data_IF_341839637906
#
_entry.id   IF_341839637906
#
_cell.length_a   1.000
_cell.length_b   1.000
_cell.length_c   1.000
_cell.angle_alpha   90.00
_cell.angle_beta   90.00
_cell.angle_gamma   90.00
#
_symmetry.space_group_name_H-M   'P 1'
#
loop_
_entity.id
_entity.type
_entity.pdbx_description
1 polymer ?
#
# COMPACT_ATOMS: atom_id res chain seq x y z
N UNK A 1 42.15 0.93 1.58
CA UNK A 1 41.42 0.29 1.95
C UNK A 1 40.42 0.53 3.23
N UNK A 2 39.60 1.40 3.36
CA UNK A 2 38.48 2.52 4.15
C UNK A 2 37.14 1.53 3.84
N UNK A 3 36.97 0.15 4.71
CA UNK A 3 35.95 -0.51 5.18
C UNK A 3 34.83 0.64 5.93
N UNK A 4 34.37 1.80 5.36
CA UNK A 4 33.46 2.14 6.14
C UNK A 4 32.32 1.48 6.44
N UNK A 5 31.63 1.20 7.50
CA UNK A 5 30.60 0.73 7.60
C UNK A 5 29.55 1.62 7.15
N UNK A 6 28.72 1.20 6.10
CA UNK A 6 27.61 1.83 5.42
C UNK A 6 26.48 2.07 6.49
N UNK A 7 26.39 3.42 7.32
CA UNK A 7 25.26 3.96 8.38
C UNK A 7 24.15 3.74 7.45
N UNK A 8 23.43 2.98 7.56
CA UNK A 8 21.89 2.53 7.57
C UNK A 8 21.09 3.47 7.18
N UNK A 9 20.96 3.97 6.06
CA UNK A 9 19.89 5.23 5.76
C UNK A 9 18.64 5.11 6.57
N UNK A 10 18.27 6.31 7.12
CA UNK A 10 16.95 6.05 8.20
C UNK A 10 16.00 4.81 7.65
N UNK A 11 15.37 5.15 6.05
CA UNK A 11 14.44 5.03 5.03
C UNK A 11 14.42 3.48 5.31
N UNK A 12 15.76 2.54 5.50
CA UNK A 12 15.96 1.32 5.18
C UNK A 12 15.94 0.55 6.75
N UNK A 13 15.90 1.38 7.67
CA UNK A 13 15.61 0.52 9.22
C UNK A 13 14.11 0.92 9.34
N UNK A 14 13.41 1.83 8.79
CA UNK A 14 11.63 2.02 8.39
C UNK A 14 11.01 0.99 7.62
N UNK A 15 11.66 0.65 6.34
CA UNK A 15 11.14 -0.17 5.22
C UNK A 15 11.27 -1.93 6.13
N UNK A 16 12.41 -2.05 6.99
CA UNK A 16 12.64 -2.91 7.70
C UNK A 16 11.95 -3.61 8.99
N UNK A 17 11.37 -2.52 9.69
CA UNK A 17 10.67 -2.21 10.51
C UNK A 17 8.47 -2.10 10.01
N UNK A 18 8.73 -1.78 9.04
CA UNK A 18 7.38 -2.26 8.27
C UNK A 18 7.00 -3.35 7.67
N UNK A 19 8.14 -3.85 7.16
CA UNK A 19 8.06 -5.33 6.58
C UNK A 19 8.08 -6.45 8.04
N UNK A 20 8.20 -5.80 8.95
CA UNK A 20 8.11 -6.98 9.97
C UNK A 20 6.61 -6.97 11.00
N UNK A 21 6.97 -5.48 11.45
CA UNK A 21 5.73 -5.12 11.97
C UNK A 21 4.40 -5.07 11.46
N UNK A 22 3.84 -4.54 10.18
CA UNK A 22 3.04 -4.37 9.12
C UNK A 22 3.03 -2.90 9.41
N UNK A 23 2.21 -2.77 8.09
CA UNK A 23 1.79 -1.02 7.98
C UNK A 23 1.24 -0.37 9.17
N UNK A 24 0.45 -1.21 10.21
CA UNK A 24 -0.08 -0.37 10.96
C UNK A 24 0.53 0.04 12.28
N UNK A 25 1.62 -0.46 12.30
CA UNK A 25 2.64 -0.12 13.38
C UNK A 25 3.50 1.50 12.91
N UNK A 26 3.52 1.57 11.93
CA UNK A 26 3.64 2.90 11.38
C UNK A 26 2.49 4.06 11.44
N UNK A 27 1.35 3.27 11.11
CA UNK A 27 0.40 4.37 11.17
C UNK A 27 0.01 4.93 12.72
N UNK A 28 0.29 3.89 13.52
CA UNK A 28 -0.11 4.49 14.90
C UNK A 28 1.02 5.12 15.31
N UNK A 29 2.33 5.13 15.44
CA UNK A 29 3.03 5.47 15.22
C UNK A 29 3.44 7.34 14.90
N UNK A 30 2.74 7.29 13.98
CA UNK A 30 2.28 8.72 13.64
C UNK A 30 1.44 9.78 14.39
N UNK A 31 0.86 9.00 15.33
CA UNK A 31 0.14 9.70 16.06
C UNK A 31 0.26 9.93 17.27
N UNK A 32 1.21 9.23 17.84
CA UNK A 32 2.34 10.09 19.07
C UNK A 32 2.27 11.31 19.14
N UNK A 33 2.19 11.85 20.77
CA UNK A 33 2.71 12.98 20.94
C UNK A 33 4.00 13.62 20.28
N UNK A 34 5.08 12.94 20.71
CA UNK A 34 6.21 13.34 19.98
C UNK A 34 6.83 13.60 18.29
N UNK A 35 5.37 12.64 17.75
CA UNK A 35 5.57 13.07 16.47
C UNK A 35 4.95 14.50 16.10
N UNK A 36 4.01 14.73 16.79
CA UNK A 36 3.39 16.05 16.66
C UNK A 36 4.22 17.22 17.19
N UNK A 37 5.27 17.08 18.49
CA UNK A 37 6.05 18.02 19.03
C UNK A 37 7.34 18.58 17.96
N UNK A 38 7.92 17.56 17.42
CA UNK A 38 8.90 17.74 15.62
C UNK A 38 8.59 17.87 14.95
N UNK A 39 7.12 17.66 14.18
CA UNK A 39 6.55 18.28 13.25
C UNK A 39 5.95 19.52 12.91
N UNK A 40 5.23 19.84 13.98
CA UNK A 40 4.22 21.22 14.08
C UNK A 40 5.13 22.27 13.90
N UNK A 41 6.23 22.62 13.89
CA UNK A 41 6.89 23.51 13.94
C UNK A 41 7.28 23.68 12.20
N UNK A 42 7.59 22.40 11.85
CA UNK A 42 7.41 22.65 10.28
C UNK A 42 6.29 22.64 9.60
N UNK A 43 5.51 22.18 9.77
CA UNK A 43 4.45 22.07 9.17
C UNK A 43 3.64 23.55 9.33
N UNK A 44 3.90 24.35 10.65
CA UNK A 44 3.26 25.68 11.08
C UNK A 44 3.68 26.68 9.58
N UNK A 45 4.77 26.60 8.62
CA UNK A 45 5.50 27.18 7.65
C UNK A 45 5.31 27.02 6.61
N UNK A 46 4.13 25.77 6.64
CA UNK A 46 4.02 25.13 5.30
C UNK A 46 2.47 25.88 4.81
N UNK A 47 2.46 25.93 3.40
CA UNK A 47 1.14 26.13 3.16
C UNK A 47 0.29 24.83 2.91
N UNK A 48 0.91 23.59 2.26
CA UNK A 48 0.31 22.26 2.52
C UNK A 48 1.31 21.09 3.27
N UNK A 49 0.85 20.80 4.37
CA UNK A 49 1.85 20.03 4.74
C UNK A 49 1.62 18.65 4.15
N UNK A 50 2.66 17.79 3.65
CA UNK A 50 2.69 16.36 3.41
C UNK A 50 3.04 15.70 4.77
N UNK A 51 2.06 14.29 4.44
CA UNK A 51 2.34 13.23 5.72
C UNK A 51 2.23 12.18 4.56
N UNK A 52 3.44 11.66 5.22
CA UNK A 52 3.83 9.94 4.85
C UNK A 52 3.20 8.87 5.78
N UNK A 53 2.21 7.95 5.35
CA UNK A 53 1.64 6.90 6.08
C UNK A 53 0.42 7.50 7.03
N UNK A 54 0.48 8.47 7.02
CA UNK A 54 -0.62 9.82 8.08
C UNK A 54 -1.97 9.16 8.34
N UNK A 55 -2.39 8.32 7.47
CA UNK A 55 -4.29 8.38 7.33
C UNK A 55 -4.54 8.30 9.04
N UNK A 56 -3.83 7.58 10.18
CA UNK A 56 -4.74 7.81 11.42
C UNK A 56 -4.41 9.22 11.75
N UNK A 57 -3.38 9.80 11.46
CA UNK A 57 -3.22 10.90 11.99
C UNK A 57 -3.96 12.36 11.39
N UNK A 58 -5.02 12.35 10.17
CA UNK A 58 -4.97 13.05 9.33
C UNK A 58 -6.10 14.00 10.29
N UNK A 59 -7.36 12.83 10.55
CA UNK A 59 -8.22 13.61 11.51
C UNK A 59 -8.03 14.02 12.43
N UNK A 60 -7.19 13.77 13.37
CA UNK A 60 -6.64 14.24 14.70
C UNK A 60 -5.81 15.74 13.99
N UNK A 61 -5.16 15.71 13.65
CA UNK A 61 -4.34 16.83 13.23
C UNK A 61 -5.21 18.38 12.06
N UNK A 62 -6.69 17.71 11.62
CA UNK A 62 -7.84 18.83 11.23
C UNK A 62 -7.89 19.16 11.87
N UNK A 63 -8.88 18.40 13.38
CA UNK A 63 -9.04 19.23 14.38
C UNK A 63 -8.79 20.18 15.03
N UNK A 64 -7.45 19.76 15.17
CA UNK A 64 -6.51 20.37 16.34
C UNK A 64 -5.91 21.59 15.35
N UNK A 65 -5.34 21.56 14.03
CA UNK A 65 -4.66 22.59 13.63
C UNK A 65 -5.87 23.04 12.34
N UNK A 66 -7.01 24.17 12.59
CA UNK A 66 -7.97 24.26 11.64
C UNK A 66 -7.86 24.78 10.49
N UNK A 67 -6.31 25.79 10.08
CA UNK A 67 -6.22 26.34 9.26
C UNK A 67 -4.96 25.36 8.28
N UNK A 68 -5.03 24.68 8.73
CA UNK A 68 -3.75 23.29 8.26
C UNK A 68 -4.25 22.59 7.18
N UNK A 69 -3.65 23.11 5.40
CA UNK A 69 -4.11 22.26 4.70
C UNK A 69 -2.87 20.75 4.49
N UNK A 70 -3.54 19.91 4.48
CA UNK A 70 -3.05 18.13 4.27
C UNK A 70 -2.77 17.70 2.90
N UNK A 71 -1.90 16.97 2.31
CA UNK A 71 -2.01 16.23 1.47
C UNK A 71 -1.03 14.82 2.17
N UNK A 72 -2.00 13.46 1.48
CA UNK A 72 -0.84 12.22 1.87
C UNK A 72 0.22 12.18 0.71
N UNK A 73 1.05 12.59 1.31
CA UNK A 73 2.67 12.55 0.58
C UNK A 73 3.26 11.10 -0.02
N UNK A 74 2.74 9.74 1.15
CA UNK A 74 2.79 8.60 0.62
C UNK A 74 1.78 7.62 1.31
N UNK A 75 0.80 6.89 0.52
CA UNK A 75 0.15 6.59 1.28
C UNK A 75 0.22 4.96 0.71
N UNK A 76 -0.15 3.74 1.79
CA UNK A 76 -0.34 2.95 1.34
C UNK A 76 -2.00 2.32 0.78
N UNK A 77 -1.54 1.54 -0.26
CA UNK A 77 -2.53 0.85 -1.25
C UNK A 77 -4.04 0.66 -0.45
N UNK A 78 -3.92 0.08 0.95
CA UNK A 78 -4.98 -0.59 1.52
C UNK A 78 -5.86 0.32 2.32
N UNK A 79 -4.71 1.61 2.40
CA UNK A 79 -5.80 3.10 2.96
C UNK A 79 -6.58 3.75 1.71
N UNK A 80 -6.54 3.82 0.17
CA UNK A 80 -7.13 4.45 -0.36
C UNK A 80 -8.91 4.26 0.07
N UNK A 81 -9.70 3.54 0.66
CA UNK A 81 -11.37 4.08 0.44
C UNK A 81 -11.08 4.33 1.88
N UNK A 82 -10.42 4.19 2.60
CA UNK A 82 -10.32 4.94 4.23
C UNK A 82 -9.95 6.68 4.19
N UNK A 83 -8.64 6.67 3.11
CA UNK A 83 -8.05 8.21 2.29
C UNK A 83 -9.33 8.94 2.30
N UNK A 84 -10.11 8.38 1.06
CA UNK A 84 -11.18 8.89 0.16
C UNK A 84 -12.20 9.15 0.92
N UNK A 85 -12.99 8.36 1.51
CA UNK A 85 -14.12 8.78 3.16
C UNK A 85 -13.59 9.86 3.84
N UNK A 86 -12.38 9.58 4.59
CA UNK A 86 -12.09 11.13 5.04
C UNK A 86 -12.15 12.11 4.33
N UNK A 87 -11.54 12.29 2.94
CA UNK A 87 -11.06 13.59 2.50
C UNK A 87 -12.79 14.06 1.71
N UNK A 88 -14.21 12.93 1.75
CA UNK A 88 -14.92 13.68 1.23
C UNK A 88 -15.80 14.20 1.83
N UNK A 89 -15.05 14.46 3.08
CA UNK A 89 -15.96 15.16 4.27
C UNK A 89 -15.09 16.28 4.96
N UNK A 90 -13.57 16.33 4.46
CA UNK A 90 -12.54 17.44 4.80
C UNK A 90 -12.47 18.41 3.61
N UNK A 91 -12.86 19.08 3.08
CA UNK A 91 -11.72 19.84 2.23
C UNK A 91 -10.10 20.25 2.40
N UNK A 92 -9.81 20.14 3.58
CA UNK A 92 -8.43 20.92 3.50
C UNK A 92 -7.41 19.41 4.06
N UNK A 93 -8.17 17.98 3.63
CA UNK A 93 -7.46 17.15 2.91
C UNK A 93 -7.38 16.63 1.46
N UNK A 94 -6.51 17.28 0.90
CA UNK A 94 -6.48 17.70 -0.68
C UNK A 94 -6.15 17.13 -1.47
N UNK A 95 -5.25 15.75 -0.97
CA UNK A 95 -4.83 15.42 -2.18
C UNK A 95 -4.37 13.64 -1.44
N UNK A 96 -3.93 12.82 -2.22
CA UNK A 96 -3.14 11.51 -2.30
C UNK A 96 -2.23 11.10 -2.55
N UNK A 97 -0.90 11.01 -2.73
CA UNK A 97 0.27 10.48 -3.36
C UNK A 97 0.21 9.05 -2.96
N UNK A 98 0.00 7.93 -3.40
CA UNK A 98 -0.31 6.53 -3.26
C UNK A 98 1.34 5.78 -3.50
N UNK A 99 2.34 5.69 -2.23
CA UNK A 99 3.26 4.65 -2.69
C UNK A 99 2.99 3.12 -2.79
N UNK A 100 2.91 2.88 -4.10
CA UNK A 100 3.31 3.52 -5.29
C UNK A 100 2.04 3.61 -6.30
N UNK A 101 2.24 4.06 -7.75
CA UNK A 101 0.96 4.24 -8.35
C UNK A 101 1.86 3.28 -9.96
N UNK A 102 2.94 3.82 -9.98
CA UNK A 102 4.15 2.52 -10.56
C UNK A 102 4.89 1.79 -10.37
N UNK A 103 5.07 0.99 -10.90
CA UNK A 103 6.27 0.24 -9.81
C UNK A 103 7.42 0.64 -10.30
N UNK A 104 8.35 0.66 -9.56
CA UNK A 104 9.89 0.95 -9.88
C UNK A 104 10.83 -0.50 -10.22
N UNK A 105 12.16 0.56 -10.40
CA UNK A 105 13.23 -0.06 -10.43
C UNK A 105 14.18 -0.07 -8.93
N UNK A 106 14.63 -0.40 -8.19
CA UNK A 106 15.36 -0.25 -6.86
C UNK A 106 14.04 -0.64 -5.57
N UNK A 107 14.99 -0.23 -4.37
CA UNK A 107 14.06 -1.22 -3.53
C UNK A 107 13.85 -2.38 -3.72
N UNK A 108 14.19 -3.67 -4.37
CA UNK A 108 13.78 -4.61 -4.95
C UNK A 108 13.31 -5.61 -3.75
N UNK A 109 12.20 -5.61 -4.04
CA UNK A 109 11.23 -7.18 -3.47
C UNK A 109 10.57 -6.35 -2.21
N UNK A 110 10.83 -5.05 -2.21
CA UNK A 110 10.23 -4.29 -1.25
C UNK A 110 8.31 -4.61 -0.86
N UNK A 111 7.43 -4.90 -2.04
CA UNK A 111 6.16 -5.43 -1.91
C UNK A 111 5.94 -6.52 -1.79
N UNK A 112 7.23 -7.25 -1.36
CA UNK A 112 6.55 -8.73 -0.35
C UNK A 112 7.41 -9.12 0.69
N UNK A 113 7.03 -10.20 1.64
CA UNK A 113 7.30 -10.32 3.00
C UNK A 113 9.01 -10.93 2.43
N UNK A 114 8.95 -11.78 1.93
CA UNK A 114 10.30 -12.42 1.27
C UNK A 114 11.73 -11.31 1.55
N UNK A 115 11.26 -10.58 1.40
CA UNK A 115 12.24 -9.33 1.51
C UNK A 115 12.65 -9.23 3.18
N UNK A 116 11.54 -9.60 3.76
CA UNK A 116 12.37 -9.19 5.35
C UNK A 116 12.72 -10.71 5.47
N UNK A 117 12.70 -11.42 4.97
CA UNK A 117 13.16 -13.04 5.66
C UNK A 117 14.56 -12.89 4.61
N UNK A 118 14.52 -13.41 3.43
CA UNK A 118 15.80 -13.60 2.25
C UNK A 118 16.48 -12.41 1.68
N UNK A 119 15.92 -11.08 1.55
CA UNK A 119 16.16 -9.94 0.93
C UNK A 119 16.78 -8.65 1.74
N UNK A 120 17.70 -9.32 2.87
CA UNK A 120 17.71 -7.73 3.86
C UNK A 120 18.32 -6.73 3.16
N UNK A 121 18.96 -6.65 1.93
CA UNK A 121 19.79 -5.44 1.66
C UNK A 121 19.22 -4.91 0.00
N UNK A 122 18.16 -4.90 -0.19
CA UNK A 122 17.68 -4.68 -1.55
C UNK A 122 18.47 -5.27 -2.46
N UNK A 123 18.78 -6.07 -2.46
CA UNK A 123 19.97 -6.71 -3.51
C UNK A 123 19.87 -7.05 -4.97
N UNK A 124 18.28 -7.65 -4.94
CA UNK A 124 17.87 -8.69 -5.96
C UNK A 124 18.80 -9.81 -5.75
N UNK A 125 18.56 -10.60 -4.55
CA UNK A 125 19.43 -11.69 -4.23
C UNK A 125 18.25 -12.74 -4.68
N UNK A 126 17.19 -12.60 -5.04
CA UNK A 126 16.00 -13.31 -5.22
C UNK A 126 15.77 -13.45 -6.53
N UNK A 127 16.47 -12.51 -7.65
CA UNK A 127 16.01 -12.93 -9.15
C UNK A 127 15.28 -11.51 -9.19
N UNK A 128 14.93 -10.66 -8.15
CA UNK A 128 13.97 -9.33 -8.57
C UNK A 128 14.67 -8.22 -9.13
N UNK A 129 14.07 -7.49 -9.75
CA UNK A 129 14.59 -6.17 -10.83
C UNK A 129 13.64 -4.61 -10.15
N UNK A 130 12.60 -5.11 -9.39
CA UNK A 130 11.52 -3.92 -9.62
C UNK A 130 11.09 -4.38 -7.54
N UNK A 131 10.71 -3.05 -7.29
CA UNK A 131 9.80 -3.68 -6.19
C UNK A 131 9.00 -3.35 -5.97
N UNK A 132 8.00 -4.25 -6.89
CA UNK A 132 6.76 -4.65 -6.66
C UNK A 132 5.32 -4.24 -6.03
N UNK A 133 5.68 -3.17 -5.41
CA UNK A 133 5.04 -2.51 -4.51
C UNK A 133 3.88 -1.39 -5.76
N UNK A 134 4.05 -1.49 -6.79
CA UNK A 134 3.21 -0.72 -7.65
C UNK A 134 1.66 -1.08 -7.70
N UNK A 135 0.69 -0.33 -8.27
CA UNK A 135 -0.58 -0.29 -8.72
C UNK A 135 -0.75 -0.59 -9.97
N UNK A 136 0.37 -0.29 -10.68
CA UNK A 136 0.85 -0.86 -11.72
C UNK A 136 2.26 -1.20 -12.25
N UNK A 137 2.23 -2.70 -13.20
CA UNK A 137 3.24 -3.05 -13.13
C UNK A 137 4.42 -1.80 -14.10
N UNK A 138 5.65 -2.23 -14.09
CA UNK A 138 6.47 -1.67 -15.04
C UNK A 138 6.56 -1.59 -16.75
N UNK A 139 5.27 -2.34 -16.79
CA UNK A 139 4.63 -2.28 -18.08
C UNK A 139 3.52 -1.43 -18.73
N UNK A 140 3.34 -1.08 -17.51
CA UNK A 140 2.00 -0.40 -17.19
C UNK A 140 0.78 -0.93 -17.18
N UNK A 141 0.63 -2.26 -16.42
CA UNK A 141 -0.32 -3.02 -16.44
C UNK A 141 -1.19 -2.92 -15.63
N UNK A 142 -2.29 -2.69 -15.28
CA UNK A 142 -3.07 -2.21 -14.03
C UNK A 142 -2.87 -3.97 -12.96
N UNK A 143 -2.75 -3.55 -11.79
CA UNK A 143 -2.56 -4.57 -10.60
C UNK A 143 -4.37 -4.63 -10.41
N UNK A 144 -4.47 -5.50 -9.39
CA UNK A 144 -5.55 -5.43 -8.81
C UNK A 144 -5.96 -4.68 -7.66
N UNK A 145 -4.42 -4.02 -7.19
CA UNK A 145 -4.27 -2.51 -6.59
C UNK A 145 -5.03 -1.46 -7.18
N UNK A 146 -4.75 -1.48 -8.62
CA UNK A 146 -5.54 -0.23 -9.22
C UNK A 146 -6.71 -0.20 -9.23
N UNK A 147 -7.28 -1.45 -9.37
CA UNK A 147 -8.82 -1.88 -9.85
C UNK A 147 -9.31 -1.94 -8.06
N UNK A 148 -8.83 -2.03 -6.92
CA UNK A 148 -9.67 -1.48 -5.67
C UNK A 148 -9.18 -0.17 -5.50
N UNK A 149 -8.73 0.12 -5.76
CA UNK A 149 -8.61 2.13 -6.02
C UNK A 149 -9.59 2.78 -6.87
N UNK A 150 -9.72 2.35 -8.02
CA UNK A 150 -10.82 2.37 -8.58
C UNK A 150 -12.45 2.56 -7.79
N UNK A 151 -12.10 1.18 -7.55
CA UNK A 151 -13.58 1.01 -6.49
C UNK A 151 -13.53 1.90 -5.26
N UNK A 152 -12.95 1.59 -4.79
CA UNK A 152 -12.60 2.97 -3.25
C UNK A 152 -12.68 4.65 -3.70
N UNK A 153 -12.29 4.96 -5.09
CA UNK A 153 -12.61 6.26 -5.30
C UNK A 153 -14.25 6.60 -5.87
N UNK A 154 -15.15 5.26 -6.23
CA UNK A 154 -16.46 5.23 -7.25
C UNK A 154 -16.22 5.40 -8.44
N UNK A 155 -14.86 5.33 -8.97
CA UNK A 155 -14.90 5.43 -10.72
C UNK A 155 -15.47 3.45 -10.96
N UNK A 156 -15.17 2.83 -10.60
CA UNK A 156 -15.57 1.43 -10.56
C UNK A 156 -16.59 1.03 -9.74
N UNK A 157 -18.03 0.13 -10.27
CA UNK A 157 -18.80 -0.29 -8.95
C UNK A 157 -18.13 -1.33 -8.14
N UNK A 158 -17.78 -2.64 -8.68
CA UNK A 158 -17.21 -3.45 -8.82
C UNK A 158 -15.76 -4.04 -9.27
N UNK A 159 -14.76 -4.47 -8.24
CA UNK A 159 -13.65 -5.29 -9.73
C UNK A 159 -13.39 -6.94 -8.75
N UNK A 160 -12.83 -7.58 -9.30
CA UNK A 160 -12.64 -9.08 -8.57
C UNK A 160 -10.93 -9.26 -9.38
N UNK A 161 -10.91 -10.21 -8.08
CA UNK A 161 -9.16 -10.52 -8.50
C UNK A 161 -8.78 -12.32 -7.91
N UNK A 162 -8.19 -12.52 -8.68
CA UNK A 162 -7.50 -13.79 -8.27
C UNK A 162 -6.39 -14.10 -7.92
N UNK A 163 -6.05 -14.54 -6.35
CA UNK A 163 -4.41 -14.88 -6.26
C UNK A 163 -4.50 -15.56 -7.64
N UNK A 164 -3.41 -16.11 -7.83
CA UNK A 164 -2.06 -17.13 -8.74
C UNK A 164 -2.12 -18.61 -7.75
N UNK A 165 -2.76 -19.30 -8.64
CA UNK A 165 -2.63 -20.59 -7.84
C UNK A 165 -0.58 -21.15 -7.72
N UNK A 166 -0.95 -21.24 -6.59
CA UNK A 166 0.51 -22.11 -6.26
C UNK A 166 1.27 -20.81 -5.85
N UNK A 167 1.57 -19.70 -6.11
CA UNK A 167 1.54 -18.64 -4.74
C UNK A 167 1.38 -18.99 -3.20
N UNK A 168 2.92 -19.62 -2.66
CA UNK A 168 2.51 -20.06 -1.69
C UNK A 168 3.04 -18.82 -0.66
N UNK A 169 3.22 -19.26 0.84
CA UNK A 169 3.39 -18.20 1.71
C UNK A 169 4.80 -16.99 1.51
N UNK A 170 5.65 -17.64 0.60
CA UNK A 170 6.76 -16.97 0.45
C UNK A 170 6.66 -15.70 -0.54
N UNK A 171 5.64 -15.79 -1.06
CA UNK A 171 4.86 -14.73 -1.94
C UNK A 171 3.95 -14.14 -1.11
N UNK A 172 4.04 -13.54 -0.04
CA UNK A 172 3.29 -13.06 0.64
C UNK A 172 3.41 -11.18 0.62
N UNK A 173 1.96 -10.42 0.27
CA UNK A 173 2.72 -9.27 0.49
C UNK A 173 2.96 -8.61 1.67
N UNK A 174 3.92 -7.28 1.21
CA UNK A 174 4.42 -6.46 2.76
C UNK A 174 3.22 -5.42 2.73
N UNK A 175 3.69 -4.46 3.40
CA UNK A 175 3.11 -3.45 3.80
C UNK A 175 2.68 -2.52 2.72
N UNK A 176 3.54 -2.82 1.62
CA UNK A 176 3.59 -1.59 0.48
C UNK A 176 2.93 -2.31 -0.64
N UNK A 177 2.45 -3.61 -0.64
CA UNK A 177 1.53 -3.86 -1.55
C UNK A 177 0.06 -4.97 -0.72
N UNK A 178 -1.12 -4.65 -1.15
CA UNK A 178 -2.00 -5.17 -0.67
C UNK A 178 -2.62 -6.47 -1.19
N UNK A 179 -2.30 -6.81 -2.39
CA UNK A 179 -2.25 -8.12 -2.84
C UNK A 179 -1.79 -8.65 -3.93
N UNK A 180 -1.50 -10.35 -3.89
CA UNK A 180 -1.25 -10.48 -5.07
C UNK A 180 -1.94 -10.78 -6.11
N UNK A 181 -3.60 -10.95 -5.78
CA UNK A 181 -4.58 -10.96 -7.08
C UNK A 181 -4.32 -10.33 -7.65
N UNK A 182 -4.64 -10.87 -9.44
CA UNK A 182 -4.37 -10.57 -10.40
C UNK A 182 -5.88 -10.47 -11.21
N UNK A 183 -6.65 -9.89 -12.67
CA UNK A 183 -7.78 -9.90 -12.99
C UNK A 183 -7.38 -10.98 -14.28
N UNK A 184 -6.99 -12.34 -13.34
CA UNK A 184 -6.98 -13.32 -14.40
C UNK A 184 -7.65 -14.78 -14.12
N UNK A 185 -8.57 -15.49 -14.69
CA UNK A 185 -9.15 -16.81 -13.79
C UNK A 185 -8.64 -18.24 -14.39
N UNK A 186 -7.93 -18.18 -15.32
CA UNK A 186 -7.43 -18.89 -16.09
C UNK A 186 -5.59 -19.60 -15.50
N UNK A 187 -5.47 -20.67 -15.01
CA UNK A 187 -4.30 -21.61 -14.51
C UNK A 187 -4.13 -22.77 -14.81
N UNK A 188 -3.19 -22.93 -15.72
CA UNK A 188 -3.01 -23.91 -16.61
C UNK A 188 -1.92 -24.87 -15.69
N UNK A 189 -2.72 -25.90 -15.85
CA UNK A 189 -2.39 -27.15 -15.40
C UNK A 189 -2.24 -27.01 -13.54
N UNK A 190 -2.79 -26.36 -12.88
CA UNK A 190 -3.75 -26.26 -11.62
C UNK A 190 -5.13 -26.38 -11.31
N UNK A 191 -5.47 -27.40 -12.22
CA UNK A 191 -7.20 -27.74 -12.50
C UNK A 191 -7.34 -28.94 -10.96
N UNK A 192 -8.24 -27.94 -10.25
CA UNK A 192 -8.85 -28.73 -8.95
C UNK A 192 -8.41 -27.88 -7.78
N UNK A 193 -7.62 -27.03 -8.16
CA UNK A 193 -6.82 -26.44 -7.07
C UNK A 193 -7.37 -25.50 -6.49
N UNK A 194 -7.37 -25.35 -4.90
CA UNK A 194 -7.85 -23.91 -4.41
C UNK A 194 -7.35 -22.38 -4.80
N UNK A 195 -8.08 -21.63 -5.09
CA UNK A 195 -7.67 -20.26 -5.13
C UNK A 195 -8.59 -19.43 -4.40
N UNK A 196 -7.68 -18.56 -3.86
CA UNK A 196 -8.69 -17.20 -3.00
C UNK A 196 -9.28 -15.80 -4.38
N UNK A 197 -10.26 -15.85 -4.26
CA UNK A 197 -11.35 -14.60 -4.86
C UNK A 197 -11.02 -13.28 -4.07
N UNK A 198 -11.10 -12.00 -4.43
CA UNK A 198 -11.22 -10.95 -3.84
C UNK A 198 -11.81 -10.40 -4.80
N UNK A 199 -12.72 -9.58 -3.81
CA UNK A 199 -13.94 -8.85 -4.51
C UNK A 199 -14.00 -7.16 -3.45
N UNK A 200 -13.84 -6.31 -4.78
CA UNK A 200 -13.53 -4.78 -4.64
C UNK A 200 -15.22 -4.21 -4.32
N UNK A 201 -16.29 -3.97 -3.85
CA UNK A 201 -17.05 -3.30 -4.06
C UNK A 201 -17.40 -2.29 -2.67
N UNK A 202 -18.39 -1.14 -3.61
CA UNK A 202 -19.06 -0.06 -2.26
C UNK A 202 -20.31 -1.11 -1.97
N UNK A 203 -20.48 -2.39 -1.68
CA UNK A 203 -21.52 -2.46 -1.61
C UNK A 203 -22.61 -3.26 0.07
N UNK A 204 -23.37 -3.40 -0.31
CA UNK A 204 -23.82 -4.16 1.46
C UNK A 204 -23.84 -5.57 1.48
N UNK A 205 -24.05 -6.32 0.07
CA UNK A 205 -23.81 -7.14 -0.11
C UNK A 205 -23.58 -7.62 -1.65
N UNK A 206 -22.61 -8.72 -1.42
CA UNK A 206 -21.69 -9.40 -2.71
C UNK A 206 -22.39 -11.06 -2.84
N UNK A 207 -22.86 -10.87 -4.57
CA UNK A 207 -23.23 -12.70 -4.85
C UNK A 207 -22.18 -12.90 -5.77
N UNK A 208 -21.95 -14.04 -4.86
CA UNK A 208 -20.15 -14.88 -6.47
C UNK A 208 -21.41 -15.75 -7.16
N UNK A 209 -21.29 -15.63 -8.22
CA UNK A 209 -21.60 -16.92 -9.38
C UNK A 209 -20.61 -17.59 -10.22
N UNK A 210 -20.49 -19.17 -10.40
CA UNK A 210 -19.89 -19.67 -10.99
C UNK A 210 -20.50 -20.50 -12.18
N UNK A 211 -20.77 -20.17 -12.90
CA UNK A 211 -21.13 -20.45 -14.47
C UNK A 211 -22.83 -20.17 -14.53
N UNK A 212 -23.28 -18.97 -13.93
CA UNK A 212 -24.37 -19.18 -13.15
C UNK A 212 -24.94 -19.10 -12.18
N UNK A 213 -24.42 -20.31 -11.56
CA UNK A 213 -24.68 -21.39 -10.39
C UNK A 213 -23.80 -20.27 -8.73
N UNK A 214 -25.19 -19.69 -7.92
CA UNK A 214 -24.37 -19.27 -6.77
C UNK A 214 -23.55 -20.27 -5.97
N UNK A 215 -21.88 -19.85 -5.27
CA UNK A 215 -21.14 -20.70 -5.03
C UNK A 215 -20.86 -19.93 -3.73
#
# INVERSE_FOLDING_TARGET
EHSGKKKAVGSEFFNRLAGIMGADFMKFGATLPPCDWKTRGAFAVMDVAGYNYGIRRYRHDLNRYPNRVIVGSETFCSDAARFWDLAQSNPRLIGDFVWSGMDYLGEVGIGSQEYAEYAKNFDGSLGWVSAGAGRFDLTGKPLAEASYTQVAFGLKPIAIGVVPVGLGREHSPSAWKMTNAVESWSWDGQEGERTQVEVYARAARVKLLLNGREI
#
